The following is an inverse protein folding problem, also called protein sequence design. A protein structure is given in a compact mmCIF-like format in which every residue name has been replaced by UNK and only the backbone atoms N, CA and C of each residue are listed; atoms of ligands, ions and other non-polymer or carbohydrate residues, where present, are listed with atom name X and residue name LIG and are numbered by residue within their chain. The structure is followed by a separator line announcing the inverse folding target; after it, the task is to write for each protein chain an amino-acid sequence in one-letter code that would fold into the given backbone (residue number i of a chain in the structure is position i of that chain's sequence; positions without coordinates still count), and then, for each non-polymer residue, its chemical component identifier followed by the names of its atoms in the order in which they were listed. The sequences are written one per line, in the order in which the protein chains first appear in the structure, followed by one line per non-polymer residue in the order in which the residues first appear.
data_IF_398174941756
#
_entry.id   IF_398174941756
#
_cell.length_a   1.000
_cell.length_b   1.000
_cell.length_c   1.000
_cell.angle_alpha   90.00
_cell.angle_beta   90.00
_cell.angle_gamma   90.00
#
_symmetry.space_group_name_H-M   'P 1'
#
loop_
_entity.id
_entity.type
_entity.pdbx_description
1 polymer ?
#
# COMPACT_ATOMS: atom_id res chain seq x y z
N UNK A 1 -12.23 -0.30 -0.06
CA UNK A 1 -11.17 -0.22 -0.74
C UNK A 1 -11.41 -1.84 -1.88
N UNK A 2 -11.49 -1.21 -2.96
CA UNK A 2 -11.82 -2.12 -4.12
C UNK A 2 -9.96 -1.98 -5.14
N UNK A 3 -9.28 -1.59 -4.86
CA UNK A 3 -8.13 -1.22 -5.27
C UNK A 3 -7.06 -0.64 -4.10
N UNK A 4 -6.38 -1.72 -3.75
CA UNK A 4 -5.26 -1.42 -2.65
C UNK A 4 -4.06 -1.01 -3.73
N UNK A 5 -3.80 -1.64 -4.38
CA UNK A 5 -2.43 -1.46 -5.34
C UNK A 5 -2.52 -0.78 -6.54
N UNK A 6 -3.32 0.44 -6.38
CA UNK A 6 -3.38 1.48 -7.23
C UNK A 6 -1.94 2.73 -7.41
N UNK A 7 -0.78 2.78 -6.72
CA UNK A 7 0.23 3.52 -6.79
C UNK A 7 -0.24 4.70 -6.73
N UNK A 8 -0.87 4.97 -6.53
CA UNK A 8 -1.89 6.74 -6.45
C UNK A 8 -2.45 6.72 -5.26
N UNK A 9 -1.64 7.47 -4.27
CA UNK A 9 -2.71 7.70 -2.75
C UNK A 9 -2.18 8.95 -2.11
N UNK A 10 -3.43 9.74 -1.57
CA UNK A 10 -2.91 10.52 -0.90
C UNK A 10 -3.42 10.49 0.82
N UNK A 11 -2.69 11.51 1.50
CA UNK A 11 -2.40 11.17 2.96
C UNK A 11 -2.04 12.86 3.25
N UNK A 12 -3.33 12.97 4.73
CA UNK A 12 -2.53 13.72 5.24
C UNK A 12 -1.38 13.90 5.66
N UNK A 13 -0.54 14.69 5.96
CA UNK A 13 0.78 14.93 6.49
C UNK A 13 1.44 14.31 7.91
N UNK A 14 0.02 14.89 8.79
CA UNK A 14 0.48 14.46 10.22
C UNK A 14 0.33 12.74 10.44
N UNK A 15 -1.09 12.24 9.73
CA UNK A 15 -0.96 10.98 9.43
C UNK A 15 0.30 10.18 9.05
N UNK A 16 0.52 10.36 8.27
CA UNK A 16 1.26 9.71 7.64
C UNK A 16 2.44 9.37 7.94
N UNK A 17 3.17 10.94 8.52
CA UNK A 17 4.20 11.19 9.39
C UNK A 17 4.36 9.96 10.69
N UNK A 18 3.74 9.74 11.59
CA UNK A 18 3.46 9.11 12.49
C UNK A 18 3.16 7.54 12.53
N UNK A 19 3.00 7.45 10.98
CA UNK A 19 3.01 5.91 10.78
C UNK A 19 4.73 5.19 10.76
N UNK A 20 5.30 4.20 11.64
CA UNK A 20 5.83 3.60 11.18
C UNK A 20 6.24 2.45 9.99
N UNK A 21 6.88 2.86 8.27
CA UNK A 21 6.70 2.06 7.22
C UNK A 21 8.03 1.48 7.27
N UNK A 22 7.81 0.10 7.19
CA UNK A 22 9.56 -0.67 6.81
C UNK A 22 9.61 -1.53 5.33
N UNK A 23 8.57 -1.70 4.45
CA UNK A 23 8.77 -2.10 3.58
C UNK A 23 8.73 -1.18 2.62
N UNK A 24 9.88 -1.69 1.59
CA UNK A 24 10.35 -1.27 0.10
C UNK A 24 9.92 -1.63 -1.18
N UNK A 25 10.02 -0.99 -1.97
CA UNK A 25 9.42 -1.35 -3.70
C UNK A 25 7.76 -1.10 -3.43
N UNK A 26 6.82 -2.31 -4.15
CA UNK A 26 5.78 -2.34 -3.92
C UNK A 26 5.13 -2.67 -2.61
N UNK A 27 5.68 -3.37 -2.35
CA UNK A 27 5.20 -4.08 -0.35
C UNK A 27 4.81 -2.43 0.46
N UNK A 28 4.96 -1.51 -0.64
CA UNK A 28 4.60 -0.12 0.96
C UNK A 28 3.41 -0.35 0.39
N UNK A 29 2.46 -0.56 -0.23
CA UNK A 29 1.07 -0.14 -0.92
C UNK A 29 0.64 -1.14 0.23
N UNK A 30 0.49 -2.48 0.33
CA UNK A 30 -0.20 -3.75 1.80
C UNK A 30 -0.14 -3.03 2.86
N UNK A 31 1.34 -2.49 3.19
CA UNK A 31 1.62 -1.89 4.53
C UNK A 31 1.11 -0.65 4.73
N UNK A 32 1.36 0.32 4.00
CA UNK A 32 0.49 1.84 4.44
C UNK A 32 -0.95 1.76 4.46
N UNK A 33 -1.54 0.75 3.44
CA UNK A 33 -3.27 0.20 3.72
C UNK A 33 -3.47 -0.08 5.03
N UNK A 34 -2.40 -1.48 4.92
CA UNK A 34 -2.80 -2.14 5.81
C UNK A 34 -2.96 -0.97 8.20
N UNK A 35 -1.51 0.09 7.80
CA UNK A 35 -1.93 0.80 8.97
C UNK A 35 -2.61 1.69 8.70
N UNK A 36 -3.04 2.65 7.69
CA UNK A 36 -3.81 3.29 7.78
C UNK A 36 -5.23 3.01 8.50
N UNK A 37 -5.43 1.69 7.96
CA UNK A 37 -6.86 0.83 7.86
C UNK A 37 -7.14 0.76 10.04
N UNK A 38 -6.01 1.06 10.69
CA UNK A 38 -6.20 0.95 12.44
C UNK A 38 -6.80 2.01 12.56
N UNK A 39 -6.38 3.45 12.05
CA UNK A 39 -6.82 4.17 13.03
C UNK A 39 -8.45 4.63 12.75
N UNK A 40 -9.11 4.93 13.94
CA UNK A 40 -10.54 4.83 13.93
C UNK A 40 -11.09 6.10 13.50
N UNK A 41 -10.36 7.17 13.34
CA UNK A 41 -10.96 8.46 12.56
C UNK A 41 -10.56 8.54 11.49
N UNK A 42 -10.26 7.69 10.29
CA UNK A 42 -9.64 8.59 9.24
C UNK A 42 -10.73 7.57 7.86
N UNK A 43 -11.41 8.23 7.19
CA UNK A 43 -12.10 7.93 5.98
C UNK A 43 -11.61 7.99 5.01
N UNK A 44 -11.78 6.76 4.40
CA UNK A 44 -10.96 6.39 3.07
C UNK A 44 -12.06 6.77 1.73
N UNK A 45 -11.60 7.24 1.16
CA UNK A 45 -12.29 7.87 -0.70
C UNK A 45 -11.50 6.75 -1.33
N UNK A 46 -12.49 6.34 -2.30
CA UNK A 46 -11.83 5.66 -3.79
C UNK A 46 -12.33 7.06 -5.05
N UNK A 47 -11.30 7.43 -5.55
CA UNK A 47 -12.18 8.07 -6.58
C UNK A 47 -11.41 7.46 -8.35
N UNK A 48 -12.34 7.16 -8.96
CA UNK A 48 -12.03 6.76 -10.37
C UNK A 48 -10.75 7.34 -11.13
N UNK A 49 -9.36 6.62 -11.55
CA UNK A 49 -8.86 7.05 -12.62
C UNK A 49 -8.81 6.30 -13.74
N UNK A 50 -8.35 7.04 -14.84
CA UNK A 50 -8.06 6.06 -15.74
C UNK A 50 -6.58 5.70 -16.27
N UNK A 51 -6.52 4.87 -16.16
CA UNK A 51 -4.60 4.39 -16.25
C UNK A 51 -4.51 3.74 -17.73
N UNK A 52 -3.10 4.29 -18.36
CA UNK A 52 -2.78 3.48 -19.45
C UNK A 52 -1.48 2.44 -18.91
N UNK A 53 -1.39 1.32 -18.89
CA UNK A 53 -0.44 0.59 -18.14
C UNK A 53 0.39 0.47 -19.46
N UNK A 54 2.11 0.29 -18.78
CA UNK A 54 2.94 -0.01 -19.48
C UNK A 54 3.14 -1.56 -19.69
N UNK A 55 3.61 -1.67 -20.88
CA UNK A 55 4.07 -2.89 -21.59
C UNK A 55 5.46 -3.41 -20.32
N UNK A 56 5.62 -4.88 -20.49
CA UNK A 56 7.03 -5.46 -20.12
C UNK A 56 7.88 -4.84 -20.96
N UNK A 57 7.78 -4.62 -22.38
CA UNK A 57 8.95 -3.75 -23.34
C UNK A 57 9.01 -2.87 -23.16
N UNK A 58 8.41 -1.70 -22.57
CA UNK A 58 7.90 -0.49 -22.08
C UNK A 58 8.63 -0.38 -20.88
N UNK A 59 9.33 -0.83 -20.31
CA UNK A 59 10.18 -1.10 -18.95
C UNK A 59 9.75 -1.17 -18.22
N UNK A 60 8.01 -2.04 -17.60
CA UNK A 60 7.38 -2.60 -16.33
C UNK A 60 8.77 -3.12 -15.16
N UNK A 61 8.81 -2.24 -14.28
CA UNK A 61 9.79 -2.78 -13.44
C UNK A 61 9.33 -3.65 -12.70
N UNK A 62 7.55 -4.27 -12.40
CA UNK A 62 7.10 -4.97 -11.37
C UNK A 62 7.10 -6.51 -12.47
N UNK A 63 7.59 -7.08 -11.29
CA UNK A 63 6.98 -8.93 -11.49
C UNK A 63 6.26 -9.76 -11.11
N UNK A 64 6.11 -10.97 -11.05
CA UNK A 64 5.61 -11.98 -10.75
C UNK A 64 5.74 -12.42 -9.21
N UNK A 65 7.08 -12.20 -8.85
CA UNK A 65 7.70 -12.13 -7.60
C UNK A 65 7.16 -10.93 -6.59
N UNK A 66 7.23 -9.78 -7.06
CA UNK A 66 6.11 -8.48 -6.23
C UNK A 66 4.88 -9.09 -6.31
N UNK A 67 4.31 -9.52 -6.63
CA UNK A 67 2.82 -10.42 -5.80
C UNK A 67 2.93 -11.24 -4.84
N UNK A 68 3.89 -12.23 -4.99
CA UNK A 68 3.96 -13.54 -3.78
C UNK A 68 4.84 -12.26 -2.47
N UNK A 69 5.28 -11.48 -3.07
CA UNK A 69 5.67 -10.16 -2.09
C UNK A 69 4.69 -9.43 -0.85
N UNK A 70 3.82 -9.44 -2.22
CA UNK A 70 2.21 -8.45 -1.56
C UNK A 70 1.74 -9.28 -1.10
N UNK A 71 1.46 -10.66 -0.98
CA UNK A 71 0.48 -11.38 0.00
C UNK A 71 1.49 -11.78 1.23
N UNK A 72 2.83 -11.99 1.01
CA UNK A 72 3.16 -12.16 2.48
C UNK A 72 3.31 -10.29 3.22
N UNK A 73 3.00 -9.79 2.50
CA UNK A 73 3.11 -8.29 3.27
C UNK A 73 1.58 -7.71 3.83
N UNK A 74 0.39 -8.60 3.41
CA UNK A 74 -0.91 -8.45 3.73
C UNK A 74 -0.74 -9.56 4.67
N UNK A 75 -0.77 -10.67 4.46
CA UNK A 75 -0.23 -11.64 6.27
C UNK A 75 0.42 -11.08 7.15
N UNK A 76 1.71 -10.33 6.54
CA UNK A 76 2.46 -9.90 8.18
C UNK A 76 1.93 -8.88 8.75
N UNK A 77 1.41 -7.85 8.04
CA UNK A 77 0.93 -6.23 8.53
C UNK A 77 -0.50 -6.58 9.12
N UNK A 78 -0.97 -7.50 8.55
CA UNK A 78 -2.80 -7.81 9.10
C UNK A 78 -2.50 -8.93 10.73
N UNK A 79 -1.44 -9.99 10.48
CA UNK A 79 -1.45 -10.84 11.41
C UNK A 79 -0.32 -10.35 12.68
N UNK A 80 0.67 -10.03 12.04
CA UNK A 80 1.67 -10.13 12.95
C UNK A 80 2.37 -8.91 13.52
N UNK A 81 2.71 -7.90 12.50
CA UNK A 81 2.92 -7.09 13.04
C UNK A 81 1.96 -5.56 13.07
N UNK A 82 1.33 -5.85 14.58
CA UNK A 82 0.28 -4.81 15.14
C UNK A 82 1.10 -3.52 15.51
N UNK A 83 2.14 -3.47 15.44
CA UNK A 83 2.82 -1.62 15.73
C UNK A 83 2.93 -0.92 14.62
N UNK A 84 1.86 0.24 14.60
CA UNK A 84 1.74 0.95 13.19
C UNK A 84 2.15 2.59 13.69
N UNK A 85 1.97 2.70 14.44
CA UNK A 85 2.19 4.22 15.07
C UNK A 85 4.21 4.20 15.83
N UNK A 86 4.71 5.01 15.09
CA UNK A 86 6.39 5.65 15.90
C UNK A 86 6.33 5.39 17.30
#
# INVERSE_FOLDING_TARGET
LTDMESGYKLFRRDIIQSILLKENRFGFEPEVTAKIARFKDIRIYEVGISYYGRTYAEGKKINWQDGFRAIWCILKYNLFDRKYLK
#
